data_IF_017297058080
#
_entry.id   IF_017297058080
#
_cell.length_a   1.000
_cell.length_b   1.000
_cell.length_c   1.000
_cell.angle_alpha   90.00
_cell.angle_beta   90.00
_cell.angle_gamma   90.00
#
_symmetry.space_group_name_H-M   'P 1'
#
loop_
_entity.id
_entity.type
_entity.pdbx_description
1 polymer ?
#
# COMPACT_ATOMS: atom_id res chain seq x y z
N UNK A 1 13.22 14.98 -6.81
CA UNK A 1 11.35 14.37 -6.70
C UNK A 1 10.91 14.45 -8.05
N UNK A 2 9.76 13.42 -8.56
CA UNK A 2 9.38 13.02 -9.97
C UNK A 2 8.52 14.46 -10.52
N UNK A 3 8.34 14.84 -11.79
CA UNK A 3 8.03 15.75 -12.20
C UNK A 3 6.36 15.85 -11.47
N UNK A 4 5.70 14.91 -11.86
CA UNK A 4 4.15 15.11 -10.86
C UNK A 4 3.84 14.29 -10.25
N UNK A 5 3.06 14.56 -8.94
CA UNK A 5 2.52 13.43 -8.43
C UNK A 5 1.37 12.66 -9.56
N UNK A 6 0.88 13.42 -10.34
CA UNK A 6 0.26 12.08 -11.34
C UNK A 6 1.13 11.51 -12.69
N UNK A 7 2.34 11.44 -12.29
CA UNK A 7 3.18 10.21 -12.94
C UNK A 7 3.29 9.32 -12.38
N UNK A 8 2.80 8.18 -12.65
CA UNK A 8 2.77 6.54 -11.89
C UNK A 8 4.53 6.56 -12.36
N UNK A 9 5.39 5.69 -11.57
CA UNK A 9 6.36 4.78 -11.26
C UNK A 9 6.43 4.33 -12.25
N UNK A 10 7.63 4.24 -13.20
CA UNK A 10 8.34 3.25 -14.32
C UNK A 10 8.85 1.94 -13.62
N UNK A 11 9.10 1.16 -14.21
CA UNK A 11 10.33 0.02 -14.14
C UNK A 11 11.33 0.38 -13.27
N UNK A 12 12.34 1.68 -14.07
CA UNK A 12 13.43 1.98 -13.73
C UNK A 12 13.53 2.43 -12.26
N UNK A 13 12.32 3.68 -11.59
CA UNK A 13 11.88 3.78 -10.94
C UNK A 13 11.84 3.15 -9.67
N UNK A 14 11.06 1.76 -9.83
CA UNK A 14 10.24 1.06 -9.28
C UNK A 14 11.71 0.28 -8.52
N UNK A 15 12.57 -0.10 -9.42
CA UNK A 15 13.73 -1.47 -9.12
C UNK A 15 14.45 -0.36 -7.96
N UNK A 16 14.59 0.94 -8.14
CA UNK A 16 15.25 1.96 -6.87
C UNK A 16 14.94 1.66 -5.84
N UNK A 17 13.44 2.37 -5.55
CA UNK A 17 12.44 1.85 -4.58
C UNK A 17 12.93 0.78 -4.01
N UNK A 18 12.38 -0.36 -4.70
CA UNK A 18 12.22 -2.06 -3.68
C UNK A 18 14.10 -1.82 -3.71
N UNK A 19 14.95 -1.78 -4.32
CA UNK A 19 16.22 -1.47 -3.49
C UNK A 19 16.17 -1.08 -2.11
N UNK A 20 16.28 0.57 -2.35
CA UNK A 20 15.56 1.59 -1.28
C UNK A 20 15.25 1.08 0.23
N UNK A 21 13.95 0.62 -0.05
CA UNK A 21 13.00 -0.54 0.71
C UNK A 21 14.03 -2.18 1.17
N UNK A 22 14.46 -2.21 0.44
CA UNK A 22 15.35 -3.29 1.04
C UNK A 22 16.63 -3.45 1.98
N UNK A 23 16.86 -2.40 1.27
CA UNK A 23 18.11 -1.68 2.84
C UNK A 23 17.72 -0.98 4.23
N UNK A 24 16.61 -0.81 3.59
CA UNK A 24 16.05 0.19 4.87
C UNK A 24 15.09 -0.77 5.88
N UNK A 25 14.27 -1.98 5.08
CA UNK A 25 13.90 -2.77 6.22
C UNK A 25 15.10 -4.05 6.86
N UNK A 26 15.82 -4.18 5.74
CA UNK A 26 17.48 -4.66 6.28
C UNK A 26 17.87 -4.05 7.34
N UNK A 27 18.25 -3.07 7.14
CA UNK A 27 19.00 -1.98 8.67
C UNK A 27 17.65 -2.25 9.83
N UNK A 28 16.53 -2.21 9.52
CA UNK A 28 15.77 -2.19 10.83
C UNK A 28 15.58 -3.61 11.76
N UNK A 29 15.45 -4.64 10.77
CA UNK A 29 16.16 -5.49 11.03
C UNK A 29 16.93 -6.15 11.85
N UNK A 30 18.17 -5.62 11.84
CA UNK A 30 19.45 -5.73 12.44
C UNK A 30 19.18 -5.31 13.80
N UNK A 31 18.44 -3.91 13.79
CA UNK A 31 18.36 -3.41 15.02
C UNK A 31 17.40 -3.87 15.93
N UNK A 32 15.93 -4.60 15.28
CA UNK A 32 15.03 -5.20 16.22
C UNK A 32 16.19 -6.75 16.50
N UNK A 33 16.93 -7.30 15.89
CA UNK A 33 17.36 -8.51 16.42
C UNK A 33 18.68 -8.23 17.42
N UNK A 34 19.01 -7.06 17.50
CA UNK A 34 20.06 -6.37 18.41
C UNK A 34 19.10 -5.87 19.58
N UNK A 35 17.67 -5.94 19.82
CA UNK A 35 17.26 -5.15 20.91
C UNK A 35 17.62 -3.39 21.19
N UNK A 36 17.64 -3.56 19.92
CA UNK A 36 18.05 -1.79 19.53
C UNK A 36 16.50 -0.86 19.16
N UNK A 37 15.50 -1.72 18.03
CA UNK A 37 14.41 -1.07 17.99
C UNK A 37 13.39 -2.06 18.54
N UNK A 38 12.31 -2.15 18.93
CA UNK A 38 10.99 -2.81 19.35
C UNK A 38 9.80 -2.14 19.18
N UNK A 39 8.72 -3.57 19.39
CA UNK A 39 7.17 -2.75 18.85
C UNK A 39 6.71 -1.00 19.33
N UNK A 40 7.38 -1.20 20.52
CA UNK A 40 6.65 -0.24 21.73
C UNK A 40 7.91 1.52 21.24
N UNK A 41 8.65 0.98 20.52
CA UNK A 41 9.18 2.37 19.95
C UNK A 41 8.10 2.75 18.91
N UNK A 42 7.35 2.72 18.09
CA UNK A 42 5.98 2.76 17.51
C UNK A 42 4.80 3.02 17.83
N UNK A 43 4.15 3.73 17.29
CA UNK A 43 2.64 3.95 17.40
C UNK A 43 2.03 3.10 16.43
N UNK A 44 1.15 2.53 16.54
CA UNK A 44 0.41 1.58 15.73
C UNK A 44 -0.26 2.07 14.22
N UNK A 45 0.18 1.81 13.38
CA UNK A 45 -0.02 2.42 12.10
C UNK A 45 -1.50 2.82 11.97
N UNK A 46 -1.39 4.36 11.57
CA UNK A 46 -3.13 4.90 12.10
C UNK A 46 -4.15 4.25 11.16
N UNK A 47 -4.51 3.46 10.34
CA UNK A 47 -5.75 2.75 9.94
C UNK A 47 -5.83 1.39 10.74
N UNK A 48 -5.52 1.13 11.71
CA UNK A 48 -5.60 -0.08 12.63
C UNK A 48 -5.29 0.88 14.31
N UNK A 49 -4.61 1.84 14.14
CA UNK A 49 -4.64 2.55 16.03
C UNK A 49 -6.02 3.36 16.35
N UNK A 50 -6.92 3.23 15.47
CA UNK A 50 -8.54 3.46 15.45
C UNK A 50 -9.45 3.29 14.45
N UNK A 51 -10.07 1.63 14.68
CA UNK A 51 -10.60 1.01 13.97
C UNK A 51 -12.23 1.96 13.85
N UNK A 52 -12.89 2.89 14.81
CA UNK A 52 -13.43 3.30 14.53
C UNK A 52 -13.80 4.26 13.44
N UNK A 53 -12.58 5.66 13.66
CA UNK A 53 -12.25 6.13 12.40
C UNK A 53 -11.73 5.06 11.10
N UNK A 54 -11.20 4.36 11.19
CA UNK A 54 -11.09 3.54 9.57
C UNK A 54 -12.70 3.12 9.46
N UNK A 55 -13.57 2.46 10.05
CA UNK A 55 -14.39 2.01 9.67
C UNK A 55 -15.53 3.78 8.82
N UNK A 56 -15.59 4.08 9.92
CA UNK A 56 -16.45 5.86 9.02
C UNK A 56 -15.59 6.18 8.16
N UNK A 57 -14.35 6.71 7.74
CA UNK A 57 -13.71 7.09 6.74
C UNK A 57 -13.75 6.42 5.39
N UNK A 58 -12.60 5.17 5.85
CA UNK A 58 -12.05 3.75 4.73
C UNK A 58 -13.43 3.45 4.36
N UNK A 59 -14.52 2.98 4.80
CA UNK A 59 -16.10 2.33 4.88
C UNK A 59 -16.52 3.21 4.06
N UNK A 60 -16.37 4.67 4.33
CA UNK A 60 -17.22 5.33 3.64
C UNK A 60 -16.18 5.72 2.33
N UNK A 61 -15.32 6.10 1.94
CA UNK A 61 -14.85 5.76 1.11
C UNK A 61 -14.84 4.65 -0.16
N UNK A 62 -14.82 3.64 0.23
CA UNK A 62 -15.04 3.04 -0.28
C UNK A 62 -16.84 2.09 -0.83
N UNK A 63 -17.65 2.56 0.15
CA UNK A 63 -18.75 2.63 -0.44
C UNK A 63 -18.96 3.39 -1.44
N UNK A 64 -18.45 5.06 -1.22
CA UNK A 64 -18.39 5.90 -2.29
C UNK A 64 -17.77 5.33 -3.81
N UNK A 65 -16.74 4.89 -3.86
CA UNK A 65 -15.95 4.52 -4.85
C UNK A 65 -17.10 3.31 -5.88
N UNK A 66 -17.57 2.29 -4.66
CA UNK A 66 -18.14 0.89 -5.54
C UNK A 66 -19.38 1.65 -5.58
N UNK A 67 -20.40 2.56 -5.06
CA UNK A 67 -21.50 2.89 -6.06
C UNK A 67 -20.94 3.73 -7.10
N UNK A 68 -19.72 4.47 -7.07
CA UNK A 68 -19.16 5.34 -8.64
C UNK A 68 -18.59 4.49 -9.51
N UNK A 69 -18.01 3.12 -8.94
CA UNK A 69 -17.58 2.13 -10.33
C UNK A 69 -18.88 1.74 -11.00
N UNK A 70 -19.81 1.41 -10.59
CA UNK A 70 -21.01 1.02 -11.28
C UNK A 70 -21.30 2.00 -12.47
N UNK A 71 -21.44 3.26 -12.67
CA UNK A 71 -21.20 4.59 -13.51
C UNK A 71 -20.53 4.02 -14.37
N UNK A 72 -19.30 3.39 -14.67
CA UNK A 72 -18.63 3.35 -15.73
C UNK A 72 -19.18 2.12 -16.98
N UNK A 73 -19.77 1.63 -16.82
CA UNK A 73 -20.75 0.33 -16.99
C UNK A 73 -21.04 -1.33 -16.68
N UNK A 74 -21.77 -1.54 -17.19
CA UNK A 74 -22.72 -2.75 -16.80
C UNK A 74 -21.98 -3.43 -16.07
N UNK A 75 -20.62 -3.91 -16.96
CA UNK A 75 -20.11 -4.82 -16.43
C UNK A 75 -19.50 -4.51 -14.79
N UNK A 76 -19.44 -3.09 -14.52
CA UNK A 76 -18.81 -2.29 -12.99
C UNK A 76 -19.85 -2.51 -12.31
N UNK A 77 -20.90 -3.58 -12.34
CA UNK A 77 -22.16 -3.11 -11.79
C UNK A 77 -21.98 -4.41 -10.40
N UNK A 78 -21.06 -5.33 -10.93
CA UNK A 78 -21.13 -6.60 -9.05
C UNK A 78 -20.03 -6.26 -9.14
N UNK A 79 -19.22 -5.57 -9.66
CA UNK A 79 -17.48 -4.83 -9.22
C UNK A 79 -18.17 -4.14 -8.10
N UNK A 80 -18.89 -3.45 -7.97
CA UNK A 80 -19.30 -2.20 -7.50
C UNK A 80 -20.18 -2.47 -5.98
N UNK A 81 -21.29 -3.72 -6.26
CA UNK A 81 -21.49 -4.41 -4.97
C UNK A 81 -20.78 -4.96 -4.16
N UNK A 82 -19.60 -6.09 -5.04
CA UNK A 82 -18.75 -6.30 -3.92
C UNK A 82 -17.78 -5.25 -3.35
N UNK A 83 -17.74 -3.88 -3.46
CA UNK A 83 -16.87 -2.87 -2.78
C UNK A 83 -18.01 -2.65 -1.71
N UNK A 84 -18.89 -2.41 -2.02
CA UNK A 84 -20.01 -1.59 -1.26
C UNK A 84 -19.79 -2.84 -0.17
N UNK A 85 -20.15 -3.91 -0.54
CA UNK A 85 -20.14 -5.62 0.66
C UNK A 85 -19.21 -5.09 1.73
N UNK A 86 -18.06 -5.50 1.01
CA UNK A 86 -16.39 -4.82 2.02
C UNK A 86 -16.63 -3.91 2.69
N UNK A 87 -16.84 -2.58 1.90
CA UNK A 87 -17.06 -1.24 2.81
C UNK A 87 -17.00 -1.10 4.04
N UNK A 88 -18.32 -1.88 4.42
CA UNK A 88 -18.84 -2.26 5.95
C UNK A 88 -17.84 -3.04 6.65
N UNK A 89 -17.19 -3.78 6.01
CA UNK A 89 -16.41 -5.08 7.20
C UNK A 89 -15.09 -4.42 7.30
N UNK A 90 -14.49 -3.30 6.72
CA UNK A 90 -12.86 -2.97 6.08
C UNK A 90 -12.38 -2.25 7.31
N UNK A 91 -13.11 -2.07 8.73
CA UNK A 91 -12.26 -2.11 9.93
C UNK A 91 -12.27 -3.32 11.09
N UNK A 92 -12.86 -4.30 10.88
CA UNK A 92 -12.93 -5.85 11.57
C UNK A 92 -11.40 -6.10 10.77
N UNK A 93 -11.43 -6.14 9.20
CA UNK A 93 -10.30 -6.67 8.61
C UNK A 93 -9.15 -6.13 8.84
N UNK A 94 -8.72 -4.82 8.91
CA UNK A 94 -7.84 -4.06 8.29
C UNK A 94 -7.25 -4.39 10.58
N UNK A 95 -8.28 -4.59 11.42
CA UNK A 95 -7.63 -4.97 12.53
C UNK A 95 -7.14 -6.66 12.42
N UNK A 96 -7.78 -7.05 12.01
CA UNK A 96 -7.75 -8.76 12.08
C UNK A 96 -6.17 -8.93 11.19
N UNK A 97 -5.85 -7.92 10.31
CA UNK A 97 -4.40 -7.83 9.70
C UNK A 97 -3.61 -6.99 10.28
N UNK A 98 -3.62 -6.05 11.05
CA UNK A 98 -2.88 -5.52 11.76
C UNK A 98 -1.89 -6.08 12.69
N UNK A 99 -2.68 -7.30 13.51
CA UNK A 99 -2.07 -8.08 14.29
C UNK A 99 -0.35 -8.30 13.66
N UNK A 100 0.59 -8.07 14.62
CA UNK A 100 2.19 -8.20 14.17
C UNK A 100 1.96 -9.90 14.33
N UNK A 101 1.99 -10.71 13.57
CA UNK A 101 2.97 -12.29 13.44
C UNK A 101 3.75 -12.14 14.46
N UNK A 102 4.05 -13.06 15.79
CA UNK A 102 4.93 -13.23 16.31
C UNK A 102 5.90 -14.34 15.74
N UNK A 103 7.20 -13.76 16.09
CA UNK A 103 8.52 -14.75 15.56
C UNK A 103 8.82 -14.59 13.94
N UNK A 104 8.17 -13.74 13.15
CA UNK A 104 8.18 -13.76 12.19
C UNK A 104 9.01 -12.99 11.22
N UNK A 105 9.66 -13.65 9.62
CA UNK A 105 11.06 -13.08 9.39
C UNK A 105 10.36 -11.98 8.81
N UNK A 106 8.99 -11.73 8.30
CA UNK A 106 8.66 -10.52 7.93
C UNK A 106 8.96 -9.25 8.77
N UNK A 107 8.77 -9.05 9.43
CA UNK A 107 8.35 -7.74 10.60
C UNK A 107 9.70 -7.20 10.59
N UNK A 108 9.47 -5.86 10.44
CA UNK A 108 10.50 -4.68 10.08
C UNK A 108 9.91 -3.29 10.68
N UNK A 109 10.42 -1.95 10.42
CA UNK A 109 10.10 -0.66 11.12
C UNK A 109 9.84 -0.30 9.42
N UNK A 110 8.85 -0.08 9.46
CA UNK A 110 7.95 -0.14 7.37
C UNK A 110 8.15 1.32 7.76
N UNK A 111 8.23 2.11 6.79
CA UNK A 111 8.14 3.61 6.27
C UNK A 111 6.72 4.19 6.50
N UNK A 112 5.52 3.21 6.41
CA UNK A 112 4.49 3.58 6.29
C UNK A 112 3.58 4.55 5.47
N UNK A 113 4.65 5.64 4.64
CA UNK A 113 4.42 5.93 3.65
C UNK A 113 4.73 6.52 2.44
N UNK A 114 5.20 4.96 1.78
CA UNK A 114 5.96 5.22 0.40
C UNK A 114 5.36 5.37 -0.76
N UNK A 115 4.93 7.13 -0.90
CA UNK A 115 4.41 7.17 -2.43
C UNK A 115 5.42 7.91 -2.82
N UNK A 116 5.44 8.73 -3.73
CA UNK A 116 6.89 9.46 -5.11
C UNK A 116 7.25 11.12 -4.43
N UNK A 117 6.08 11.18 -3.65
CA UNK A 117 6.48 12.46 -2.87
C UNK A 117 7.01 12.86 -1.34
N UNK A 118 7.64 11.62 -0.84
CA UNK A 118 7.66 11.16 -0.04
C UNK A 118 9.27 10.42 -0.35
N UNK A 119 9.71 10.82 -1.85
CA UNK A 119 10.96 10.20 -2.50
C UNK A 119 11.64 10.83 -3.42
N UNK A 120 13.24 11.49 -2.86
CA UNK A 120 14.36 11.77 -3.15
C UNK A 120 14.67 11.09 -4.14
N UNK A 121 14.37 11.18 -5.81
CA UNK A 121 15.19 10.05 -6.45
C UNK A 121 16.26 11.15 -6.84
N UNK A 122 17.76 10.73 -6.53
CA UNK A 122 19.14 10.98 -7.40
C UNK A 122 18.63 10.48 -9.26
N UNK A 123 19.33 10.89 -9.98
CA UNK A 123 19.30 10.79 -11.43
C UNK A 123 21.10 10.67 -12.15
N UNK A 124 21.15 9.76 -13.07
CA UNK A 124 22.44 10.27 -13.62
C UNK A 124 23.22 11.43 -14.39
N UNK A 125 24.06 11.18 -14.70
CA UNK A 125 25.01 12.45 -15.42
C UNK A 125 23.82 12.11 -16.89
N UNK A 126 23.04 13.44 -17.25
CA UNK A 126 22.75 13.17 -18.78
C UNK A 126 21.61 12.28 -19.44
N UNK A 127 20.99 11.32 -18.38
CA UNK A 127 19.89 10.54 -18.53
C UNK A 127 19.11 10.51 -17.35
N UNK A 128 17.40 10.80 -18.14
CA UNK A 128 16.18 10.47 -16.79
C UNK A 128 16.18 9.54 -15.96
N UNK A 129 16.98 8.43 -16.31
CA UNK A 129 17.52 6.98 -15.19
C UNK A 129 17.63 7.98 -14.11
N UNK A 130 16.82 6.81 -12.75
CA UNK A 130 17.09 7.32 -11.45
C UNK A 130 18.70 6.22 -11.08
N UNK A 131 19.17 6.80 -10.24
CA UNK A 131 20.06 5.53 -9.35
C UNK A 131 20.56 5.58 -8.05
N UNK A 132 19.44 6.60 -7.41
CA UNK A 132 19.74 6.71 -5.68
C UNK A 132 18.25 7.08 -5.81
N UNK A 133 17.77 6.86 -3.89
CA UNK A 133 16.68 6.97 -3.50
C UNK A 133 16.81 7.56 -2.37
N UNK A 134 16.66 8.71 -1.69
CA UNK A 134 16.14 8.78 -0.16
C UNK A 134 14.91 9.28 -0.13
N UNK A 135 14.11 8.41 1.42
CA UNK A 135 13.00 8.37 1.67
C UNK A 135 13.21 9.65 2.74
N UNK A 136 12.00 10.39 3.08
CA UNK A 136 11.39 11.67 3.68
C UNK A 136 10.68 11.12 4.32
N UNK A 137 10.13 12.10 5.00
CA UNK A 137 8.82 11.78 6.32
C UNK A 137 8.52 10.95 6.38
N UNK A 138 8.75 10.27 7.86
CA UNK A 138 8.36 9.07 8.64
C UNK A 138 7.93 9.37 9.60
N UNK A 139 6.63 9.80 9.64
CA UNK A 139 5.23 10.37 10.20
C UNK A 139 4.89 9.22 10.72
N UNK A 140 4.35 8.40 9.65
CA UNK A 140 3.53 6.98 9.70
C UNK A 140 4.48 5.81 10.11
N UNK A 141 5.83 5.95 10.11
CA UNK A 141 6.18 4.60 10.34
C UNK A 141 5.95 3.83 11.96
N UNK A 142 5.83 2.42 11.68
CA UNK A 142 5.06 1.25 12.90
C UNK A 142 6.20 0.14 12.45
N UNK A 143 5.93 -0.70 13.47
CA UNK A 143 6.40 -1.78 13.44
C UNK A 143 5.10 -2.64 12.89
N UNK A 144 5.77 -3.64 11.96
CA UNK A 144 4.91 -4.97 11.41
C UNK A 144 5.85 -5.44 10.78
N UNK A 145 5.26 -6.13 9.31
CA UNK A 145 5.48 -6.91 8.22
C UNK A 145 6.27 -6.16 7.45
N UNK A 146 6.69 -6.72 6.51
CA UNK A 146 7.29 -5.23 5.52
C UNK A 146 6.32 -5.79 4.15
N UNK A 147 5.21 -6.52 4.03
CA UNK A 147 3.92 -6.42 3.24
C UNK A 147 3.26 -5.12 3.07
N UNK A 148 3.63 -4.63 4.64
CA UNK A 148 2.70 -3.00 4.53
C UNK A 148 3.00 -2.07 3.47
N UNK A 149 4.53 -1.83 3.83
CA UNK A 149 5.24 -1.25 2.64
C UNK A 149 5.15 -1.04 1.30
N UNK A 150 4.92 -2.48 1.12
CA UNK A 150 4.90 -3.20 -0.30
C UNK A 150 3.55 -3.14 -0.79
N UNK A 151 2.84 -3.49 0.16
CA UNK A 151 1.08 -3.38 -0.64
C UNK A 151 0.88 -1.69 -0.87
N UNK A 152 1.10 -1.18 0.19
CA UNK A 152 0.97 0.47 -0.13
C UNK A 152 1.56 1.19 -1.13
N UNK A 153 2.96 0.65 -1.35
CA UNK A 153 3.86 1.30 -2.88
C UNK A 153 3.48 0.49 -4.05
N UNK A 154 3.18 -1.13 -4.17
CA UNK A 154 2.81 -1.85 -5.32
C UNK A 154 1.75 -1.57 -5.99
N UNK A 155 0.91 -0.65 -4.85
CA UNK A 155 -0.87 -0.62 -5.29
C UNK A 155 -1.18 0.62 -5.27
N UNK A 156 -0.23 1.51 -5.09
CA UNK A 156 -0.52 3.01 -4.77
C UNK A 156 0.18 3.91 -5.92
N UNK A 157 1.06 3.60 -6.31
CA UNK A 157 1.93 4.85 -7.09
C UNK A 157 2.81 4.64 -8.31
N UNK A 158 3.04 3.04 -8.32
CA UNK A 158 3.53 2.77 -9.37
C UNK A 158 2.46 2.45 -10.32
N UNK A 159 3.20 1.96 -11.88
CA UNK A 159 2.17 1.86 -12.96
C UNK A 159 1.65 0.26 -13.04
N UNK A 160 0.46 0.45 -12.99
CA UNK A 160 0.06 -1.21 -12.85
C UNK A 160 0.50 -2.41 -13.82
N UNK A 161 0.83 -1.72 -15.30
CA UNK A 161 1.58 -3.05 -16.10
C UNK A 161 2.57 -3.39 -15.59
N UNK A 162 3.70 -2.49 -15.16
CA UNK A 162 4.87 -2.79 -14.22
C UNK A 162 4.81 -3.90 -13.59
N UNK A 163 3.62 -3.48 -12.19
CA UNK A 163 3.41 -4.08 -11.33
C UNK A 163 3.13 -5.62 -12.14
N UNK A 164 2.30 -5.62 -13.06
CA UNK A 164 1.95 -7.36 -13.28
C UNK A 164 2.51 -7.82 -14.16
N UNK A 165 3.19 -6.97 -14.53
CA UNK A 165 4.84 -7.92 -16.00
C UNK A 165 5.84 -8.51 -15.11
N UNK A 166 6.21 -7.67 -13.86
CA UNK A 166 7.60 -7.45 -13.04
C UNK A 166 7.20 -7.65 -11.86
N UNK A 167 6.12 -8.02 -11.16
CA UNK A 167 5.97 -8.65 -9.72
C UNK A 167 7.14 -9.44 -9.29
N UNK A 168 7.92 -10.60 -10.01
CA UNK A 168 8.59 -11.36 -9.33
C UNK A 168 9.84 -10.92 -9.06
N UNK A 169 10.38 -10.26 -10.20
CA UNK A 169 11.17 -9.47 -10.31
C UNK A 169 11.50 -8.46 -9.24
N UNK A 170 10.56 -7.63 -8.96
CA UNK A 170 10.46 -6.30 -7.79
C UNK A 170 10.70 -7.27 -6.49
N UNK A 171 10.33 -8.24 -6.40
CA UNK A 171 10.04 -8.97 -5.34
C UNK A 171 11.69 -9.69 -4.87
N UNK A 172 12.41 -10.03 -5.89
CA UNK A 172 13.79 -10.58 -6.00
C UNK A 172 14.56 -9.71 -5.49
N UNK A 173 14.40 -8.30 -6.52
CA UNK A 173 15.37 -7.20 -5.85
C UNK A 173 15.29 -6.87 -4.33
N UNK A 174 14.04 -6.68 -4.10
CA UNK A 174 13.73 -6.03 -2.72
C UNK A 174 14.57 -7.49 -1.45
N UNK A 175 14.32 -8.79 -1.64
CA UNK A 175 14.72 -10.05 -1.00
C UNK A 175 16.01 -9.83 -0.95
N UNK A 176 16.73 -9.54 -2.11
CA UNK A 176 18.42 -9.94 -2.59
C UNK A 176 19.04 -8.59 -1.93
N UNK A 177 18.43 -6.96 -2.03
CA UNK A 177 19.11 -6.05 -1.10
C UNK A 177 18.84 -6.22 0.49
N UNK A 178 17.52 -6.81 0.54
CA UNK A 178 17.25 -7.31 2.47
C UNK A 178 18.60 -8.12 2.56
N UNK A 179 18.98 -9.20 2.16
CA UNK A 179 19.62 -10.15 2.63
C UNK A 179 20.89 -9.41 2.43
N UNK A 180 21.35 -8.94 1.28
CA UNK A 180 22.95 -8.02 1.11
C UNK A 180 22.96 -7.18 2.53
N UNK A 181 21.73 -6.21 2.69
CA UNK A 181 22.13 -5.48 4.19
C UNK A 181 22.31 -6.32 4.89
N UNK A 182 21.38 -7.38 5.67
CA UNK A 182 21.26 -7.89 7.14
C UNK A 182 22.57 -8.28 7.20
N UNK A 183 23.10 -9.33 6.21
CA UNK A 183 24.38 -9.95 6.18
C UNK A 183 26.01 -8.84 6.16
N UNK A 184 25.68 -8.12 5.72
CA UNK A 184 26.78 -6.80 6.00
C UNK A 184 26.47 -6.37 7.16
N UNK A 185 25.83 -6.86 8.12
CA UNK A 185 25.84 -6.27 9.90
C UNK A 185 26.24 -7.71 10.76
N UNK A 186 25.94 -8.73 10.33
CA UNK A 186 26.63 -9.97 10.88
C UNK A 186 25.46 -10.93 11.24
N UNK A 187 24.06 -10.69 10.22
CA UNK A 187 23.16 -11.92 10.77
C UNK A 187 23.15 -12.61 9.56
N UNK A 188 22.25 -13.40 9.08
CA UNK A 188 22.38 -14.85 8.20
C UNK A 188 21.26 -14.36 7.37
N UNK A 189 21.16 -15.26 5.84
CA UNK A 189 20.28 -14.89 5.12
C UNK A 189 19.01 -15.45 5.47
N UNK A 190 18.96 -16.42 6.20
CA UNK A 190 17.44 -17.37 6.83
C UNK A 190 16.78 -16.23 8.00
N UNK A 191 17.22 -14.78 8.49
CA UNK A 191 16.87 -13.88 9.04
C UNK A 191 16.26 -13.13 8.17
N UNK A 192 15.98 -13.45 6.85
CA UNK A 192 15.38 -12.34 5.61
C UNK A 192 13.98 -13.35 5.44
N UNK A 193 12.59 -13.25 5.28
CA UNK A 193 11.66 -13.46 4.64
C UNK A 193 11.96 -13.71 3.27
N UNK A 194 11.67 -15.37 2.64
CA UNK A 194 11.79 -15.70 1.15
C UNK A 194 10.69 -14.47 0.45
N UNK A 195 10.85 -14.80 -0.97
CA UNK A 195 9.60 -14.18 -1.88
C UNK A 195 8.19 -14.79 -1.43
N UNK A 196 8.28 -16.24 -1.74
CA UNK A 196 6.86 -16.21 -1.22
C UNK A 196 6.04 -16.55 0.10
N UNK A 197 7.40 -16.36 0.92
CA UNK A 197 6.36 -15.59 2.37
C UNK A 197 5.77 -14.42 2.39
N UNK A 198 6.53 -13.26 1.63
CA UNK A 198 6.45 -11.92 0.97
C UNK A 198 5.43 -11.87 0.40
N UNK A 199 5.00 -12.86 -0.72
CA UNK A 199 3.63 -13.08 -1.48
C UNK A 199 2.36 -13.41 -0.90
N UNK A 200 2.70 -14.19 0.04
CA UNK A 200 2.02 -15.12 0.98
C UNK A 200 1.19 -13.87 1.98
N UNK A 201 2.38 -12.77 2.68
CA UNK A 201 1.90 -12.10 3.59
C UNK A 201 0.58 -10.71 2.87
N UNK A 202 1.21 -10.54 1.38
CA UNK A 202 0.74 -9.20 0.25
C UNK A 202 -0.61 -10.18 0.25
N UNK A 203 -0.56 -11.17 0.21
CA UNK A 203 -1.95 -11.84 -0.37
C UNK A 203 -2.77 -11.66 1.49
N UNK A 204 -2.18 -12.15 2.45
CA UNK A 204 -2.98 -11.66 3.97
C UNK A 204 -3.75 -10.23 3.82
N UNK A 205 -2.56 -9.60 3.70
CA UNK A 205 -2.74 -8.07 3.16
C UNK A 205 -4.08 -7.21 2.33
N UNK A 206 -4.74 -8.46 1.03
CA UNK A 206 -6.13 -8.43 0.39
C UNK A 206 -6.83 -7.11 1.72
N UNK A 207 -6.75 -6.89 2.85
CA UNK A 207 -8.14 -5.45 2.74
C UNK A 207 -7.53 -4.50 2.73
N UNK A 208 -6.36 -4.38 2.63
CA UNK A 208 -5.31 -2.99 2.60
C UNK A 208 -4.93 -2.61 1.44
N UNK A 209 -4.68 -3.64 0.74
CA UNK A 209 -4.34 -3.79 -0.89
C UNK A 209 -5.84 -2.97 -1.03
N UNK A 210 -6.99 -3.23 -1.06
CA UNK A 210 -8.40 -2.74 -0.91
C UNK A 210 -8.72 -1.00 -1.26
N UNK A 211 -8.00 -0.37 0.32
CA UNK A 211 -8.02 0.61 0.58
C UNK A 211 -7.14 1.63 -0.40
N UNK A 212 -5.57 0.43 -0.57
CA UNK A 212 -4.51 1.09 -1.35
C UNK A 212 -5.36 1.66 -2.90
N UNK A 213 -5.96 0.74 -3.09
CA UNK A 213 -6.39 0.34 -4.43
C UNK A 213 -7.58 1.86 -5.06
N UNK A 214 -8.36 2.01 -3.56
CA UNK A 214 -9.67 2.99 -3.58
C UNK A 214 -9.20 4.15 -3.31
N UNK A 215 -8.46 4.17 -2.69
CA UNK A 215 -7.82 5.32 -1.68
C UNK A 215 -6.89 6.22 -1.93
N UNK A 216 -5.97 5.37 -1.57
CA UNK A 216 -4.00 6.02 -1.54
C UNK A 216 -4.60 6.03 -3.19
N UNK A 217 -4.36 5.20 -4.30
CA UNK A 217 -3.86 5.46 -5.69
C UNK A 217 -4.72 6.81 -6.03
N UNK A 218 -6.21 6.44 -6.15
CA UNK A 218 -7.11 8.19 -6.23
C UNK A 218 -6.28 9.31 -5.78
N UNK A 219 -5.99 9.29 -4.86
CA UNK A 219 -5.00 10.40 -4.01
C UNK A 219 -4.27 10.86 -4.56
N UNK A 220 -3.12 9.70 -4.94
CA UNK A 220 -1.77 10.59 -6.07
C UNK A 220 -1.89 10.49 -7.05
N UNK A 221 -3.16 9.90 -7.83
CA UNK A 221 -2.88 10.19 -9.48
C UNK A 221 -4.22 10.48 -9.96
N UNK A 222 -4.87 10.88 -9.22
CA UNK A 222 -5.92 12.21 -9.90
C UNK A 222 -5.43 13.43 -9.80
N UNK A 223 -6.11 14.41 -10.18
CA UNK A 223 -5.74 15.51 -10.63
C UNK A 223 -7.02 16.28 -9.82
N UNK A 224 -8.18 15.60 -9.64
CA UNK A 224 -9.16 16.28 -8.81
C UNK A 224 -8.56 15.97 -7.42
N UNK A 225 -9.01 17.16 -6.22
CA UNK A 225 -8.62 17.37 -5.06
C UNK A 225 -9.29 16.71 -4.03
N UNK A 226 -7.64 15.95 -3.11
CA UNK A 226 -8.34 15.35 -1.88
C UNK A 226 -8.38 16.23 -0.97
N UNK A 227 -9.64 16.41 0.04
CA UNK A 227 -9.38 17.29 0.87
C UNK A 227 -9.20 16.52 2.15
N UNK A 228 -8.11 16.35 2.32
CA UNK A 228 -7.37 15.37 3.35
C UNK A 228 -7.67 15.89 4.92
N UNK A 229 -7.82 17.02 4.99
CA UNK A 229 -7.72 18.06 6.44
C UNK A 229 -9.48 18.01 6.59
N UNK A 230 -10.55 18.15 5.68
CA UNK A 230 -11.47 17.03 6.32
C UNK A 230 -12.19 15.92 6.31
N UNK A 231 -11.34 15.26 5.37
CA UNK A 231 -11.17 13.63 6.22
C UNK A 231 -11.12 13.85 7.12
N UNK A 232 -9.91 14.01 7.82
CA UNK A 232 -9.14 13.89 8.96
C UNK A 232 -9.81 14.45 10.37
N UNK A 233 -10.27 15.68 9.75
CA UNK A 233 -10.91 16.26 11.08
C UNK A 233 -12.48 16.56 11.30
N UNK A 234 -13.34 15.88 10.23
CA UNK A 234 -14.61 16.29 10.27
C UNK A 234 -15.10 15.19 11.35
N UNK A 235 -15.07 15.51 12.48
CA UNK A 235 -15.91 14.72 13.87
C UNK A 235 -17.25 14.28 13.71
N UNK A 236 -17.84 14.95 12.73
CA UNK A 236 -19.22 15.21 12.10
C UNK A 236 -19.50 14.37 11.44
N UNK A 237 -18.77 13.28 10.39
CA UNK A 237 -19.13 12.18 9.71
C UNK A 237 -20.45 12.49 8.85
N UNK A 238 -20.70 13.94 8.22
CA UNK A 238 -21.59 13.84 7.12
C UNK A 238 -21.07 12.98 5.86
N UNK A 239 -21.94 13.03 4.81
CA UNK A 239 -21.91 12.47 3.82
C UNK A 239 -20.92 12.92 2.66
N UNK A 240 -19.89 14.32 2.64
CA UNK A 240 -19.10 14.85 2.10
C UNK A 240 -17.86 14.57 2.48
N UNK A 241 -17.12 12.98 2.18
CA UNK A 241 -15.99 12.81 2.53
C UNK A 241 -15.06 14.00 1.71
N UNK A 242 -13.97 14.59 2.00
CA UNK A 242 -13.65 15.18 0.67
C UNK A 242 -12.72 14.36 -0.34
N UNK A 243 -12.94 13.53 -0.77
CA UNK A 243 -12.79 12.45 -2.01
C UNK A 243 -13.75 13.31 -2.76
N UNK A 244 -13.18 13.97 -3.71
CA UNK A 244 -14.27 14.02 -5.05
C UNK A 244 -14.44 13.08 -5.62
N UNK A 245 -15.90 12.37 -6.00
CA UNK A 245 -16.39 11.52 -6.41
C UNK A 245 -15.54 11.50 -8.00
N UNK A 246 -15.19 12.35 -9.09
CA UNK A 246 -14.80 12.78 -9.85
C UNK A 246 -12.91 12.17 -10.09
N UNK A 247 -12.31 12.02 -8.81
CA UNK A 247 -11.21 11.20 -8.50
C UNK A 247 -10.77 9.91 -9.10
N UNK A 248 -12.18 8.91 -8.71
CA UNK A 248 -12.94 7.98 -9.44
C UNK A 248 -13.08 8.01 -10.68
N UNK A 249 -13.19 8.72 -11.46
CA UNK A 249 -13.69 8.75 -12.54
C UNK A 249 -12.03 9.22 -13.67
N UNK A 250 -11.53 9.82 -12.86
CA UNK A 250 -10.45 10.79 -13.57
C UNK A 250 -9.87 9.58 -14.74
N UNK A 251 -9.44 9.75 -15.98
CA UNK A 251 -9.15 8.73 -16.73
C UNK A 251 -7.62 8.57 -16.60
N UNK A 252 -7.07 9.03 -15.94
CA UNK A 252 -5.42 8.96 -15.14
C UNK A 252 -5.67 7.66 -14.16
N UNK A 253 -6.55 7.51 -13.44
CA UNK A 253 -6.96 6.59 -12.20
C UNK A 253 -7.65 5.69 -13.15
N UNK A 254 -8.73 5.76 -13.79
CA UNK A 254 -9.19 4.86 -14.37
C UNK A 254 -8.96 3.83 -15.05
N UNK A 255 -8.85 4.43 -16.32
CA UNK A 255 -7.89 3.26 -17.57
C UNK A 255 -6.41 2.68 -17.07
N UNK A 256 -5.82 3.33 -16.16
CA UNK A 256 -4.15 2.44 -15.70
C UNK A 256 -4.85 1.02 -14.88
N UNK A 257 -6.11 1.51 -13.96
CA UNK A 257 -6.75 0.64 -12.98
C UNK A 257 -7.33 -0.22 -13.27
N UNK A 258 -8.20 0.04 -14.58
CA UNK A 258 -9.53 -0.72 -14.55
C UNK A 258 -8.70 -2.48 -14.87
N UNK A 259 -8.23 -2.78 -15.53
CA UNK A 259 -7.42 -3.87 -15.19
C UNK A 259 -7.14 -4.90 -13.75
N UNK A 260 -6.60 -4.37 -12.48
CA UNK A 260 -6.49 -4.18 -10.98
C UNK A 260 -7.14 -4.13 -10.52
N UNK A 261 -8.54 -3.78 -11.09
CA UNK A 261 -9.84 -3.61 -9.67
C UNK A 261 -10.62 -4.48 -10.18
N UNK A 262 -10.34 -5.11 -11.42
CA UNK A 262 -11.34 -6.18 -11.80
C UNK A 262 -10.79 -7.39 -11.44
N UNK A 263 -9.20 -7.74 -11.40
CA UNK A 263 -9.01 -8.42 -10.79
C UNK A 263 -8.81 -8.83 -9.32
N UNK A 264 -8.84 -7.94 -8.83
CA UNK A 264 -9.18 -7.72 -7.47
C UNK A 264 -10.37 -7.66 -6.92
N UNK A 265 -11.44 -7.35 -7.83
CA UNK A 265 -12.78 -7.69 -7.24
C UNK A 265 -13.15 -9.20 -7.80
N UNK A 266 -12.54 -9.89 -8.33
CA UNK A 266 -12.48 -11.50 -8.51
C UNK A 266 -11.55 -12.20 -7.53
N UNK A 267 -10.43 -11.52 -6.69
CA UNK A 267 -9.84 -12.42 -5.42
C UNK A 267 -11.17 -12.26 -4.14
N UNK A 268 -11.68 -10.66 -4.09
CA UNK A 268 -12.30 -10.44 -3.30
C UNK A 268 -13.16 -11.41 -3.20
N UNK A 269 -14.28 -11.95 -4.57
CA UNK A 269 -15.40 -13.05 -4.77
C UNK A 269 -14.88 -14.29 -4.08
N UNK A 270 -13.51 -14.61 -3.86
CA UNK A 270 -12.74 -16.35 -3.58
C UNK A 270 -12.67 -16.30 -1.55
N UNK A 271 -13.02 -15.00 -1.34
CA UNK A 271 -12.74 -14.66 0.00
C UNK A 271 -14.12 -15.42 0.71
N UNK A 272 -14.08 -16.96 1.37
CA UNK A 272 -15.04 -16.89 2.31
C UNK A 272 -16.10 -16.45 2.94
N UNK A 273 -15.09 -16.27 4.51
CA UNK A 273 -15.40 -15.66 5.58
C UNK A 273 -16.51 -14.04 4.72
N UNK A 274 -15.91 -13.44 3.64
CA UNK A 274 -17.08 -12.10 2.78
C UNK A 274 -18.28 -13.01 2.77
N UNK A 275 -18.23 -14.75 2.02
CA UNK A 275 -19.82 -14.83 2.01
C UNK A 275 -20.96 -14.94 2.57
N UNK A 276 -20.12 -15.12 4.11
CA UNK A 276 -20.91 -14.89 5.31
C UNK A 276 -21.48 -13.78 5.45
N UNK A 277 -22.91 -13.76 5.16
CA UNK A 277 -23.74 -12.86 5.40
C UNK A 277 -24.03 -12.88 6.78
N UNK A 278 -23.33 -11.70 8.02
CA UNK A 278 -24.02 -11.10 9.08
C UNK A 278 -25.63 -11.00 9.43
#
# INVERSE_FOLDING_TARGET
>A
MTKSRLVFLDLDHTLVVMQSLGRLHGLSKVLIRKSLLEENDFAPYFLVANLHTTEKVMGHCLKLSGKHVKTWGNEWEGIGDTIIKYSSKIHVEMGRVGEVPEGSNLIVMNHGDVWQCNMLFKYAHYSEKPIELRFIDFQLSHYNTAGWDLVYFLHGGIDPEVRRNHLDLLLQVYVHEMKKTVTAYGLQEEDVASVDELKADITRLLPYRLIASFFFRPLFVSRYPFDLEAVMTNTEMSEAIGMDARSISDPNYREKSEVDLKELADELDKIEWLKQDN
#
